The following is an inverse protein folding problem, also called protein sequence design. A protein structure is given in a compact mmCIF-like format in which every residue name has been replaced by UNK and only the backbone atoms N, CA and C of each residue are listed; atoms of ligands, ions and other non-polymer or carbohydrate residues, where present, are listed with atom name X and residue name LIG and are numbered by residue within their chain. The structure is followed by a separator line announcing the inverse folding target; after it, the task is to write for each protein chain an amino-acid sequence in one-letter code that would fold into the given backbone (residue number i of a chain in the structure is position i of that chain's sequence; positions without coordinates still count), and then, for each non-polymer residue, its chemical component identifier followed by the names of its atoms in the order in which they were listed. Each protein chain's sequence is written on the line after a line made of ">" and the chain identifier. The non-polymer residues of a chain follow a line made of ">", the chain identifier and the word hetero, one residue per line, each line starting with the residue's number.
data_IF_234828907493
#
_entry.id   IF_234828907493
#
_cell.length_a   1.000
_cell.length_b   1.000
_cell.length_c   1.000
_cell.angle_alpha   90.00
_cell.angle_beta   90.00
_cell.angle_gamma   90.00
#
_symmetry.space_group_name_H-M   'P 1'
#
loop_
_entity.id
_entity.type
_entity.pdbx_description
1 polymer ?
#
# COMPACT_ATOMS: atom_id res chain seq x y z
N UNK A 1 -0.43 1.49 -18.70
CA UNK A 1 0.81 0.76 -19.39
C UNK A 1 2.28 1.10 -18.40
N UNK A 2 2.64 1.02 -17.56
CA UNK A 2 3.71 1.04 -16.73
C UNK A 2 4.51 -0.02 -16.07
N UNK A 3 4.61 -1.12 -17.29
CA UNK A 3 5.39 -2.35 -17.06
C UNK A 3 6.58 -2.26 -16.37
N UNK A 4 7.75 -1.02 -16.93
CA UNK A 4 8.83 -0.99 -16.94
C UNK A 4 9.38 -0.16 -15.43
N UNK A 5 8.40 -0.33 -14.62
CA UNK A 5 8.61 0.72 -13.22
C UNK A 5 9.09 -0.36 -12.21
N UNK A 6 8.65 -1.76 -12.19
CA UNK A 6 8.33 -2.87 -11.02
C UNK A 6 10.00 -3.49 -11.02
N UNK A 7 10.82 -3.10 -10.49
CA UNK A 7 12.60 -4.08 -10.78
C UNK A 7 11.84 -5.09 -9.62
N UNK A 8 11.24 -6.78 -9.75
CA UNK A 8 11.51 -7.38 -8.69
C UNK A 8 12.84 -8.12 -7.72
N UNK A 9 13.71 -7.78 -8.36
CA UNK A 9 14.68 -7.86 -7.87
C UNK A 9 15.11 -6.85 -6.48
N UNK A 10 14.71 -5.53 -6.69
CA UNK A 10 14.84 -5.03 -6.24
C UNK A 10 13.79 -4.82 -4.82
N UNK A 11 12.21 -4.96 -5.07
CA UNK A 11 11.39 -5.32 -4.19
C UNK A 11 12.01 -6.08 -2.99
N UNK A 12 12.94 -7.83 -3.64
CA UNK A 12 13.09 -8.55 -2.84
C UNK A 12 13.80 -8.29 -1.94
N UNK A 13 15.33 -7.34 -2.52
CA UNK A 13 15.99 -6.98 -1.66
C UNK A 13 15.57 -6.11 -0.41
N UNK A 14 15.05 -5.44 -0.70
CA UNK A 14 13.72 -4.22 0.02
C UNK A 14 13.47 -5.17 1.51
N UNK A 15 12.05 -6.17 0.64
CA UNK A 15 11.49 -7.09 1.59
C UNK A 15 12.70 -7.42 2.70
N UNK A 16 13.77 -8.30 2.10
CA UNK A 16 14.66 -9.00 2.56
C UNK A 16 15.56 -7.85 4.32
N UNK A 17 16.03 -6.90 3.72
CA UNK A 17 16.42 -5.87 4.16
C UNK A 17 15.82 -5.24 5.21
N UNK A 18 14.13 -4.96 4.78
CA UNK A 18 13.68 -4.13 5.74
C UNK A 18 13.21 -5.19 7.27
N UNK A 19 13.32 -6.88 6.51
CA UNK A 19 13.36 -7.73 7.78
C UNK A 19 14.89 -7.58 8.74
N UNK A 20 15.58 -7.51 7.92
CA UNK A 20 16.78 -7.58 8.79
C UNK A 20 17.18 -6.31 9.56
N UNK A 21 16.78 -4.93 9.15
CA UNK A 21 16.74 -4.02 9.82
C UNK A 21 15.46 -3.31 10.94
N UNK A 22 14.90 -3.42 10.37
CA UNK A 22 13.33 -3.34 10.81
C UNK A 22 13.30 -4.29 12.13
N UNK A 23 13.47 -5.68 12.01
CA UNK A 23 13.09 -6.41 12.98
C UNK A 23 14.12 -7.43 13.39
N UNK A 24 15.56 -7.47 12.82
CA UNK A 24 16.35 -8.01 13.30
C UNK A 24 16.73 -9.79 12.88
N UNK A 25 15.79 -10.39 12.21
CA UNK A 25 15.57 -11.31 11.40
C UNK A 25 15.92 -11.85 10.02
N UNK A 26 15.87 -12.90 10.02
CA UNK A 26 16.03 -13.27 8.45
C UNK A 26 14.57 -14.12 8.12
N UNK A 27 14.09 -14.55 6.58
CA UNK A 27 13.35 -14.57 6.07
C UNK A 27 12.87 -15.94 7.11
N UNK A 28 13.79 -16.89 6.91
CA UNK A 28 13.27 -18.33 7.13
C UNK A 28 12.70 -18.06 8.96
N UNK A 29 12.92 -17.14 9.77
CA UNK A 29 12.68 -17.18 11.08
C UNK A 29 11.70 -16.16 11.83
N UNK A 30 11.47 -15.17 10.28
CA UNK A 30 10.31 -14.37 10.66
C UNK A 30 8.98 -14.59 10.79
N UNK A 31 8.27 -14.13 11.24
CA UNK A 31 7.13 -14.27 11.68
C UNK A 31 6.04 -13.67 10.41
N UNK A 32 4.97 -14.52 9.82
CA UNK A 32 3.78 -13.86 9.16
C UNK A 32 3.68 -12.82 9.34
N UNK A 33 3.85 -11.81 10.67
CA UNK A 33 3.44 -10.61 10.82
C UNK A 33 4.52 -9.76 10.19
N UNK A 34 5.66 -9.87 10.67
CA UNK A 34 6.94 -9.50 9.90
C UNK A 34 7.22 -9.22 8.78
N UNK A 35 6.57 -10.06 7.94
CA UNK A 35 7.02 -10.84 6.77
C UNK A 35 6.29 -9.63 5.99
N UNK A 36 4.56 -9.02 6.20
CA UNK A 36 3.43 -7.88 6.27
C UNK A 36 4.16 -6.92 6.17
N UNK A 37 4.62 -6.63 7.42
CA UNK A 37 5.30 -5.24 7.40
C UNK A 37 6.56 -4.84 6.67
N UNK A 38 7.37 -6.24 6.81
CA UNK A 38 8.38 -5.63 5.57
C UNK A 38 7.95 -5.36 4.26
N UNK A 39 7.00 -6.47 3.52
CA UNK A 39 6.19 -5.72 2.20
C UNK A 39 5.33 -4.50 2.23
N UNK A 40 5.06 -4.57 3.23
CA UNK A 40 4.27 -2.77 3.34
C UNK A 40 5.59 -1.51 3.48
N UNK A 41 6.47 -2.19 3.88
CA UNK A 41 7.48 -1.20 4.10
C UNK A 41 8.62 -1.05 2.63
N UNK A 42 8.47 -2.05 1.90
CA UNK A 42 8.59 -1.98 0.99
C UNK A 42 7.85 -1.39 -0.34
N UNK A 43 6.92 -1.61 -0.42
CA UNK A 43 5.66 -1.28 -1.12
C UNK A 43 5.57 0.26 -0.63
N UNK A 44 5.59 1.07 0.49
CA UNK A 44 5.44 2.13 0.79
C UNK A 44 6.15 3.14 -0.01
N UNK A 45 7.68 2.84 -0.30
CA UNK A 45 8.33 3.64 -1.29
C UNK A 45 8.09 4.19 -2.29
N UNK A 46 7.74 3.27 -2.90
CA UNK A 46 7.04 3.52 -4.17
C UNK A 46 5.66 4.64 -4.50
N UNK A 47 4.83 3.90 -3.34
CA UNK A 47 3.75 5.09 -3.26
C UNK A 47 4.27 6.33 -2.86
N UNK A 48 5.41 6.45 -1.75
CA UNK A 48 5.92 7.62 -1.60
C UNK A 48 6.28 8.46 -3.19
N UNK A 49 6.66 7.86 -3.84
CA UNK A 49 7.48 8.25 -4.71
C UNK A 49 6.63 8.80 -5.70
N UNK A 50 5.14 8.38 -5.76
CA UNK A 50 4.04 8.97 -6.87
C UNK A 50 3.66 10.00 -6.06
N UNK A 51 3.18 9.79 -4.54
CA UNK A 51 2.90 10.83 -3.87
C UNK A 51 4.03 12.27 -3.69
N UNK A 52 5.09 12.38 -4.09
CA UNK A 52 6.18 13.36 -4.12
C UNK A 52 5.81 14.09 -5.38
N UNK A 53 5.72 13.13 -6.53
CA UNK A 53 5.38 13.99 -7.71
C UNK A 53 4.21 14.16 -7.62
N UNK A 54 2.76 13.89 -6.81
CA UNK A 54 1.34 14.77 -6.66
C UNK A 54 2.03 15.74 -6.84
N UNK A 55 2.22 16.24 -5.22
CA UNK A 55 2.80 16.69 -4.43
C UNK A 55 3.65 18.36 -5.54
N UNK A 56 4.44 17.90 -5.93
CA UNK A 56 5.04 18.77 -6.65
C UNK A 56 4.14 19.95 -7.93
N UNK A 57 3.47 18.28 -8.43
CA UNK A 57 2.01 18.66 -9.62
C UNK A 57 1.31 19.90 -9.14
N UNK A 58 0.91 19.95 -7.43
CA UNK A 58 -0.27 20.49 -6.93
C UNK A 58 0.56 22.08 -6.88
N UNK A 59 1.49 22.11 -6.21
CA UNK A 59 2.90 23.19 -6.18
C UNK A 59 2.66 24.20 -7.28
N UNK A 60 2.86 23.16 -9.09
CA UNK A 60 3.16 24.16 -9.87
C UNK A 60 1.91 24.31 -10.47
N UNK A 61 0.48 23.70 -10.14
CA UNK A 61 -0.38 24.05 -10.89
C UNK A 61 -1.88 24.60 -9.85
N UNK A 62 -1.42 25.06 -9.13
CA UNK A 62 -2.27 25.38 -7.78
C UNK A 62 -3.82 25.18 -7.80
N UNK A 63 -4.06 23.78 -8.15
CA UNK A 63 -5.23 23.19 -8.00
C UNK A 63 -6.36 23.16 -7.30
N UNK A 64 -8.03 23.39 -7.64
CA UNK A 64 -8.54 23.34 -6.06
C UNK A 64 -8.42 22.17 -5.27
N UNK A 65 -8.88 22.29 -4.32
CA UNK A 65 -8.55 21.67 -2.88
C UNK A 65 -9.70 21.27 -2.41
N UNK A 66 -10.22 19.98 -2.44
CA UNK A 66 -11.29 19.56 -1.27
C UNK A 66 -10.75 18.83 -0.60
N UNK A 67 -10.98 19.13 0.98
CA UNK A 67 -10.62 18.73 2.01
C UNK A 67 -11.76 18.18 2.79
N UNK A 68 -11.91 17.06 3.20
CA UNK A 68 -12.96 15.81 3.68
C UNK A 68 -12.72 15.70 5.61
N UNK A 69 -13.04 16.25 6.34
CA UNK A 69 -13.22 16.23 7.46
C UNK A 69 -13.99 15.51 8.21
N UNK A 70 -13.46 13.93 8.67
CA UNK A 70 -14.38 12.63 9.80
C UNK A 70 -13.35 12.85 11.01
N UNK A 71 -14.54 12.62 12.44
CA UNK A 71 -13.90 11.69 12.90
C UNK A 71 -13.35 10.51 12.96
N UNK A 72 -13.97 9.57 12.09
CA UNK A 72 -14.01 8.81 11.77
C UNK A 72 -13.87 8.47 10.34
N UNK A 73 -12.98 7.38 10.40
CA UNK A 73 -12.63 6.43 8.89
C UNK A 73 -12.60 4.82 9.13
N UNK A 74 -13.63 4.12 8.51
CA UNK A 74 -13.29 2.33 8.30
C UNK A 74 -13.04 2.63 7.19
N UNK A 75 -11.66 2.40 6.48
CA UNK A 75 -11.40 1.92 5.59
C UNK A 75 -11.68 0.68 5.36
N UNK A 76 -10.88 -0.64 6.08
CA UNK A 76 -10.28 -1.73 5.92
C UNK A 76 -9.05 -1.70 5.48
N UNK A 77 -9.14 -3.00 5.07
CA UNK A 77 -7.25 -3.30 4.26
C UNK A 77 -7.43 -2.65 3.38
N UNK A 78 -6.23 -2.36 3.25
CA UNK A 78 -5.99 -1.68 1.44
C UNK A 78 -4.69 -2.41 0.78
N UNK A 79 -3.84 -3.29 1.30
CA UNK A 79 -2.37 -4.30 0.56
C UNK A 79 -2.65 -3.99 -0.91
N UNK A 80 -4.00 -5.29 -0.77
CA UNK A 80 -4.37 -5.87 -2.14
C UNK A 80 -4.54 -5.02 -2.92
N UNK A 81 -5.84 -3.82 -2.74
CA UNK A 81 -6.27 -2.94 -3.19
C UNK A 81 -5.00 -1.64 -4.06
N UNK A 82 -4.06 -1.30 -3.16
CA UNK A 82 -2.96 -0.66 -3.49
C UNK A 82 -2.33 -1.34 -4.23
N UNK A 83 -1.95 -2.71 -4.59
CA UNK A 83 -1.12 -3.35 -5.11
C UNK A 83 -2.10 -3.22 -6.53
N UNK A 84 -3.59 -3.48 -7.02
CA UNK A 84 -3.88 -3.77 -7.98
C UNK A 84 -4.25 -2.16 -8.77
N UNK A 85 -4.26 -0.73 -7.53
CA UNK A 85 -4.12 0.04 -8.22
C UNK A 85 -2.70 0.72 -9.14
N UNK A 86 -2.01 -0.09 -8.12
CA UNK A 86 -0.43 0.30 -8.84
C UNK A 86 -0.12 -0.59 -9.82
N UNK A 87 -1.29 -1.40 -10.23
CA UNK A 87 -0.70 -2.55 -11.44
C UNK A 87 -0.01 -3.56 -11.19
N UNK A 88 0.62 -3.89 -10.12
CA UNK A 88 1.86 -4.69 -9.82
C UNK A 88 1.40 -5.77 -8.74
N UNK A 89 0.01 -5.92 -8.69
CA UNK A 89 -0.45 -7.68 -7.62
C UNK A 89 0.24 -8.61 -8.40
N UNK A 90 0.50 -8.73 -10.08
CA UNK A 90 1.02 -10.34 -10.59
C UNK A 90 2.55 -10.37 -9.89
N UNK A 91 2.83 -9.26 -10.20
CA UNK A 91 4.93 -8.85 -10.44
C UNK A 91 5.27 -8.89 -8.76
N UNK A 92 4.07 -8.71 -7.97
CA UNK A 92 4.61 -8.51 -5.78
C UNK A 92 4.25 -10.19 -5.96
N UNK A 93 3.43 -10.83 -6.42
CA UNK A 93 2.84 -12.06 -6.06
C UNK A 93 4.52 -13.21 -6.83
N UNK A 94 4.55 -12.90 -7.92
CA UNK A 94 5.63 -14.18 -8.01
C UNK A 94 6.87 -13.49 -7.63
N UNK A 95 7.32 -12.21 -7.05
CA UNK A 95 8.55 -11.90 -6.55
C UNK A 95 8.62 -12.77 -4.69
N UNK A 96 7.23 -12.65 -4.45
CA UNK A 96 7.00 -13.20 -2.70
C UNK A 96 7.13 -15.20 -3.05
N UNK A 97 6.62 -15.49 -4.59
CA UNK A 97 6.08 -16.42 -4.19
C UNK A 97 7.74 -17.01 -4.97
N UNK A 98 8.59 -16.76 -5.29
CA UNK A 98 10.17 -16.90 -5.57
C UNK A 98 10.93 -16.87 -3.97
N UNK A 99 10.33 -16.13 -3.46
CA UNK A 99 10.51 -16.12 -1.80
C UNK A 99 10.53 -17.32 -0.61
N UNK A 100 9.37 -18.11 -1.27
CA UNK A 100 8.68 -19.07 -0.45
C UNK A 100 7.53 -18.61 0.00
N UNK A 101 7.42 -17.40 -0.08
CA UNK A 101 6.07 -16.81 0.80
C UNK A 101 4.41 -16.47 0.17
N UNK A 102 3.75 -16.61 0.56
CA UNK A 102 2.37 -16.44 -0.13
C UNK A 102 1.86 -15.18 0.43
N UNK A 103 1.57 -14.58 -0.65
CA UNK A 103 0.96 -13.05 -0.63
C UNK A 103 -0.36 -13.70 0.15
N UNK A 104 -1.14 -14.17 0.03
CA UNK A 104 -2.44 -14.32 0.66
C UNK A 104 -2.61 -14.39 2.30
N UNK A 105 -1.48 -15.39 2.26
CA UNK A 105 -0.85 -15.55 3.67
C UNK A 105 -0.62 -14.06 4.56
N UNK A 106 0.20 -13.24 3.67
CA UNK A 106 0.52 -11.69 3.56
C UNK A 106 -0.74 -11.24 4.23
N UNK A 107 -1.63 -10.76 3.13
CA UNK A 107 -2.71 -10.18 2.95
C UNK A 107 -3.16 -10.39 4.61
N UNK A 108 -3.76 -11.48 4.74
CA UNK A 108 -4.64 -11.94 6.33
C UNK A 108 -4.02 -11.40 7.65
N UNK A 109 -2.60 -11.06 7.42
CA UNK A 109 -1.89 -10.43 8.75
C UNK A 109 -2.49 -8.96 8.62
N UNK A 110 -2.82 -8.52 7.79
CA UNK A 110 -3.09 -6.41 7.92
C UNK A 110 -4.17 -6.62 8.27
N UNK A 111 -3.96 -5.72 9.79
CA UNK A 111 -4.86 -5.65 10.20
C UNK A 111 -5.86 -3.97 9.55
N UNK A 112 -7.51 -4.05 9.92
CA UNK A 112 -8.06 -3.28 9.47
C UNK A 112 -8.09 -2.08 9.80
N UNK A 113 -7.35 -0.81 8.94
CA UNK A 113 -7.44 0.24 9.27
C UNK A 113 -8.71 0.62 9.76
N UNK A 114 -9.11 1.21 10.68
CA UNK A 114 -10.60 1.28 11.42
C UNK A 114 -10.68 2.31 12.29
N UNK A 115 -10.86 3.67 11.92
CA UNK A 115 -10.75 4.81 13.12
C UNK A 115 -12.35 4.49 13.39
N UNK A 116 -13.03 3.89 14.35
CA UNK A 116 -14.29 3.96 14.26
C UNK A 116 -14.90 2.75 14.11
N UNK A 117 -16.40 2.76 14.71
CA UNK A 117 -17.16 1.58 14.34
C UNK A 117 -18.43 1.64 13.79
N UNK A 118 -19.03 2.50 13.18
CA UNK A 118 -20.31 2.71 12.65
C UNK A 118 -20.47 3.24 11.18
N UNK A 119 -21.66 4.10 11.06
CA UNK A 119 -21.67 4.47 9.47
C UNK A 119 -21.00 5.71 9.21
N UNK A 120 -20.94 6.51 10.22
CA UNK A 120 -20.06 8.02 9.94
C UNK A 120 -18.45 7.22 9.21
N UNK A 121 -18.13 6.86 9.78
CA UNK A 121 -16.62 5.92 9.27
C UNK A 121 -16.74 5.24 7.85
N UNK A 122 -17.67 4.58 7.41
CA UNK A 122 -18.19 3.89 6.71
C UNK A 122 -18.18 5.24 5.44
N UNK A 123 -19.23 5.70 5.73
CA UNK A 123 -19.57 7.12 5.08
C UNK A 123 -18.25 7.63 4.49
N UNK A 124 -17.40 8.32 5.35
CA UNK A 124 -16.28 8.62 4.88
C UNK A 124 -15.15 8.31 4.10
N UNK A 125 -15.48 6.31 4.17
CA UNK A 125 -14.15 5.59 3.24
C UNK A 125 -15.44 5.55 1.91
N UNK A 126 -16.78 5.49 1.71
CA UNK A 126 -17.50 5.12 0.79
C UNK A 126 -17.02 6.55 0.01
N UNK A 127 -17.17 8.23 0.36
CA UNK A 127 -16.91 9.00 -0.31
C UNK A 127 -15.61 9.41 -0.78
N UNK A 128 -14.17 8.80 -0.17
CA UNK A 128 -13.04 9.02 -0.32
C UNK A 128 -13.00 7.87 -1.86
N UNK A 129 -13.70 6.70 -1.81
CA UNK A 129 -13.61 5.97 -2.89
C UNK A 129 -14.59 6.42 -4.13
N UNK A 130 -15.39 7.57 -3.96
CA UNK A 130 -16.31 8.35 -4.92
C UNK A 130 -15.47 9.66 -5.14
N UNK A 131 -15.11 9.97 -4.90
CA UNK A 131 -14.43 11.30 -5.23
C UNK A 131 -12.87 10.70 -5.93
N UNK A 132 -12.36 9.67 -5.39
CA UNK A 132 -11.26 9.50 -6.22
C UNK A 132 -11.45 8.73 -7.85
N UNK A 133 -13.04 7.93 -8.15
CA UNK A 133 -13.29 7.64 -9.21
C UNK A 133 -13.89 8.87 -9.86
N UNK A 134 -13.80 9.88 -9.46
CA UNK A 134 -14.43 11.24 -10.52
C UNK A 134 -13.24 11.88 -10.96
N UNK A 135 -12.09 11.83 -10.20
CA UNK A 135 -10.78 12.57 -10.53
C UNK A 135 -10.55 12.55 -12.57
N UNK A 136 -11.50 11.23 -13.20
CA UNK A 136 -11.27 10.49 -14.71
C UNK A 136 -12.31 11.28 -15.48
N UNK A 137 -13.11 11.99 -14.45
CA UNK A 137 -14.29 12.93 -15.19
C UNK A 137 -13.94 14.44 -15.78
#
# INVERSE_FOLDING_TARGET
>A
MKTERFDKKLFKQEVLNNLKTQFRVELDNASQQQIYQAVAYALKEWIIEDWMDTQKTYEEKDPKILYYMSMEFLMGRALGNNLINMSMYGEVKEALDELGVDLNAVEDQEPDPALGNGGLGRLAACFLDSLLSLIHI
#
